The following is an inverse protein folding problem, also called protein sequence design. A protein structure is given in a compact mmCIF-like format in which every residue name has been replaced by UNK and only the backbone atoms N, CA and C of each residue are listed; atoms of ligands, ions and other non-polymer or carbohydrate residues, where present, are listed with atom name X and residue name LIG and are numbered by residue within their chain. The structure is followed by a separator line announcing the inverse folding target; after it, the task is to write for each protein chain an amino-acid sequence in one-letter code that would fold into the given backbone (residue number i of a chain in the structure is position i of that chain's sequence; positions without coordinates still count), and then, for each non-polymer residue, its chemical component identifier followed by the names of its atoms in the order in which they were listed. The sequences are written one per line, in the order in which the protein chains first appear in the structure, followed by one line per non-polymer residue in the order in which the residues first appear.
data_IF_806722648488
#
_entry.id   IF_806722648488
#
_cell.length_a   1.000
_cell.length_b   1.000
_cell.length_c   1.000
_cell.angle_alpha   90.00
_cell.angle_beta   90.00
_cell.angle_gamma   90.00
#
_symmetry.space_group_name_H-M   'P 1'
#
loop_
_entity.id
_entity.type
_entity.pdbx_description
1 polymer ?
#
# COMPACT_ATOMS: atom_id res chain seq x y z
N UNK A 1 -39.37 18.51 5.10
CA UNK A 1 -37.47 18.81 5.82
C UNK A 1 -37.15 19.44 4.63
N UNK A 2 -36.25 20.82 5.32
CA UNK A 2 -35.10 21.17 4.53
C UNK A 2 -33.64 20.42 5.34
N UNK A 3 -33.12 19.27 3.91
CA UNK A 3 -31.77 18.91 4.12
C UNK A 3 -30.98 19.85 4.03
N UNK A 4 -30.27 20.84 5.49
CA UNK A 4 -29.24 21.52 5.75
C UNK A 4 -27.72 20.42 5.42
N UNK A 5 -27.31 21.35 3.92
CA UNK A 5 -25.98 21.24 3.42
C UNK A 5 -24.91 21.21 4.89
N UNK A 6 -24.00 20.39 4.69
CA UNK A 6 -22.82 20.32 5.84
C UNK A 6 -21.74 20.19 5.09
N UNK A 7 -21.04 21.23 5.49
CA UNK A 7 -19.77 22.01 4.32
C UNK A 7 -18.96 20.65 5.03
N UNK A 8 -18.29 20.43 3.93
CA UNK A 8 -16.83 19.24 4.12
C UNK A 8 -15.80 19.57 2.99
N UNK A 9 -14.71 18.93 3.61
CA UNK A 9 -13.49 19.16 2.84
C UNK A 9 -13.92 17.57 1.97
N UNK A 10 -13.23 17.95 0.13
CA UNK A 10 -12.81 16.40 -0.81
C UNK A 10 -12.65 15.32 -0.17
N UNK A 11 -11.68 15.14 0.77
CA UNK A 11 -11.40 13.96 1.01
C UNK A 11 -12.58 13.05 1.81
N UNK A 12 -12.90 14.28 2.77
CA UNK A 12 -14.44 13.45 3.47
C UNK A 12 -15.53 12.91 3.04
N UNK A 13 -16.15 14.13 1.76
CA UNK A 13 -17.06 13.45 1.10
C UNK A 13 -16.60 12.20 0.12
N UNK A 14 -14.88 11.86 -0.26
CA UNK A 14 -14.66 10.33 -1.20
C UNK A 14 -14.78 9.49 -0.38
N UNK A 15 -14.80 9.79 1.48
CA UNK A 15 -14.53 8.51 2.48
C UNK A 15 -16.51 8.27 2.21
N UNK A 16 -17.30 9.35 2.29
CA UNK A 16 -18.36 9.36 2.53
C UNK A 16 -19.03 8.33 1.39
N UNK A 17 -18.93 8.91 -0.37
CA UNK A 17 -18.89 8.05 -1.03
C UNK A 17 -18.37 6.99 -1.03
N UNK A 18 -17.29 6.16 -0.49
CA UNK A 18 -16.70 4.87 -0.45
C UNK A 18 -17.69 4.17 0.24
N UNK A 19 -18.10 5.12 1.71
CA UNK A 19 -18.97 4.06 2.60
C UNK A 19 -20.36 3.70 2.43
N UNK A 20 -21.10 4.64 1.22
CA UNK A 20 -22.29 4.25 1.10
C UNK A 20 -22.19 3.06 -0.57
N UNK A 21 -21.01 3.47 -1.09
CA UNK A 21 -20.82 2.38 -2.38
C UNK A 21 -20.26 0.64 -1.30
N UNK A 22 -19.58 1.02 -0.38
CA UNK A 22 -19.22 -0.49 0.50
C UNK A 22 -20.61 -0.87 1.07
N UNK A 23 -21.67 0.14 1.95
CA UNK A 23 -22.69 -0.48 2.70
C UNK A 23 -23.57 -0.97 1.30
N UNK A 24 -24.11 -0.41 0.22
CA UNK A 24 -24.78 -0.75 -0.77
C UNK A 24 -24.16 -2.22 -1.34
N UNK A 25 -22.99 -2.77 -1.33
CA UNK A 25 -22.60 -3.90 -2.02
C UNK A 25 -22.82 -5.18 -0.94
N UNK A 26 -22.86 -4.56 0.60
CA UNK A 26 -22.47 -5.46 1.05
C UNK A 26 -23.57 -5.72 1.36
N UNK A 27 -25.04 -4.86 1.89
CA UNK A 27 -26.48 -5.29 1.72
C UNK A 27 -27.30 -6.14 1.14
N UNK A 28 -26.35 -5.94 -0.52
CA UNK A 28 -27.19 -7.51 -1.40
C UNK A 28 -26.47 -8.60 -1.13
N UNK A 29 -25.43 -8.53 -0.60
CA UNK A 29 -24.67 -10.22 -0.66
C UNK A 29 -25.15 -10.60 0.84
N UNK A 30 -25.48 -9.86 1.88
CA UNK A 30 -25.78 -10.28 3.17
C UNK A 30 -26.92 -9.41 3.55
N UNK A 31 -28.56 -10.33 4.23
CA UNK A 31 -29.56 -9.62 4.64
C UNK A 31 -29.80 -9.15 6.15
N UNK A 32 -28.53 -9.52 6.54
CA UNK A 32 -29.09 -9.05 8.27
C UNK A 32 -27.64 -8.09 8.02
N UNK A 33 -26.89 -7.43 7.08
CA UNK A 33 -25.90 -6.45 7.26
C UNK A 33 -26.31 -5.33 7.13
N UNK A 34 -26.03 -4.51 8.74
CA UNK A 34 -26.58 -2.85 8.82
C UNK A 34 -25.75 -2.01 9.12
N UNK A 35 -25.63 -0.86 9.35
CA UNK A 35 -24.86 -0.17 9.45
C UNK A 35 -25.49 1.07 10.20
N UNK A 36 -24.82 1.20 11.48
CA UNK A 36 -25.23 2.48 12.42
C UNK A 36 -24.56 3.57 12.40
N UNK A 37 -25.27 4.50 12.11
CA UNK A 37 -24.51 5.92 12.72
C UNK A 37 -24.79 6.51 13.61
N UNK A 38 -24.53 6.45 14.36
CA UNK A 38 -24.31 7.07 15.35
C UNK A 38 -23.65 8.18 16.30
N UNK A 39 -22.96 9.44 15.28
CA UNK A 39 -21.98 10.16 15.41
C UNK A 39 -23.13 11.62 16.03
N UNK A 40 -24.46 11.52 15.91
CA UNK A 40 -25.31 12.55 16.57
C UNK A 40 -25.29 13.63 15.87
N UNK A 41 -24.10 13.44 14.69
CA UNK A 41 -24.11 15.16 13.26
C UNK A 41 -23.50 14.61 12.39
N UNK A 42 -22.84 15.97 11.75
CA UNK A 42 -21.92 15.67 10.21
C UNK A 42 -23.08 15.28 9.05
N UNK A 43 -22.19 15.18 8.31
CA UNK A 43 -22.73 14.46 6.85
C UNK A 43 -23.34 13.16 6.87
N UNK A 44 -25.01 13.27 6.44
CA UNK A 44 -25.84 11.60 6.42
C UNK A 44 -24.78 10.86 5.60
N UNK A 45 -24.66 9.69 5.83
CA UNK A 45 -24.20 8.30 5.07
C UNK A 45 -25.48 7.64 4.87
N UNK A 46 -25.56 7.81 3.09
CA UNK A 46 -26.90 6.94 2.48
C UNK A 46 -26.65 5.13 2.79
N UNK A 47 -28.14 4.72 3.20
CA UNK A 47 -28.05 3.18 3.88
C UNK A 47 -28.09 2.62 5.10
N UNK A 48 -27.32 3.95 6.10
CA UNK A 48 -27.45 4.17 7.89
C UNK A 48 -27.85 4.45 8.26
N UNK A 49 -28.28 3.20 9.29
CA UNK A 49 -29.65 3.77 10.29
C UNK A 49 -28.51 4.72 11.02
N UNK A 50 -30.03 5.70 11.70
CA UNK A 50 -29.69 6.94 12.44
C UNK A 50 -30.03 6.81 13.45
N UNK A 51 -29.53 7.00 14.70
CA UNK A 51 -29.93 6.86 16.15
C UNK A 51 -28.73 7.66 16.45
N UNK A 52 -29.53 7.88 18.26
CA UNK A 52 -28.25 8.24 19.28
C UNK A 52 -27.54 7.32 19.33
N UNK A 53 -26.07 7.90 20.11
CA UNK A 53 -24.98 6.39 20.87
C UNK A 53 -25.56 5.83 21.88
N UNK A 54 -26.23 6.52 22.53
CA UNK A 54 -27.16 6.18 23.83
C UNK A 54 -28.16 4.97 23.20
N UNK A 55 -29.12 5.03 22.49
CA UNK A 55 -29.55 3.92 22.01
C UNK A 55 -29.10 2.85 21.17
N UNK A 56 -28.27 3.40 20.08
CA UNK A 56 -27.19 2.21 19.65
C UNK A 56 -26.19 1.51 20.92
N UNK A 57 -25.74 1.85 21.98
CA UNK A 57 -25.72 1.06 22.80
C UNK A 57 -26.49 0.01 23.19
N UNK A 58 -27.60 0.76 23.93
CA UNK A 58 -28.25 0.43 24.66
C UNK A 58 -29.38 -1.05 23.89
N UNK A 59 -29.39 -1.10 22.53
CA UNK A 59 -30.00 -2.06 21.72
C UNK A 59 -28.78 -3.04 20.92
N UNK A 60 -28.05 -2.63 21.09
CA UNK A 60 -27.06 -3.75 20.30
C UNK A 60 -25.84 -3.96 20.98
N UNK A 61 -25.58 -3.45 22.26
CA UNK A 61 -24.72 -4.04 23.45
C UNK A 61 -25.15 -4.55 24.54
N UNK A 62 -26.20 -5.86 24.31
CA UNK A 62 -26.59 -6.51 25.28
C UNK A 62 -26.15 -7.27 25.75
N UNK A 63 -25.16 -8.01 25.75
CA UNK A 63 -24.40 -8.99 25.89
C UNK A 63 -22.91 -8.32 26.86
N UNK A 64 -22.32 -8.83 27.56
CA UNK A 64 -21.61 -8.15 28.30
C UNK A 64 -20.22 -9.49 27.97
N UNK A 65 -19.40 -8.98 26.90
CA UNK A 65 -18.34 -9.96 26.77
C UNK A 65 -17.33 -9.90 27.72
N UNK A 66 -16.26 -10.54 28.35
CA UNK A 66 -15.06 -10.62 28.65
C UNK A 66 -14.19 -11.01 27.92
N UNK A 67 -13.82 -9.48 27.13
CA UNK A 67 -12.77 -8.92 26.50
C UNK A 67 -11.25 -10.08 26.87
N UNK A 68 -10.93 -10.17 28.15
CA UNK A 68 -9.54 -11.04 28.57
C UNK A 68 -9.72 -12.23 28.48
N UNK A 69 -11.07 -12.81 28.67
CA UNK A 69 -11.31 -14.24 28.76
C UNK A 69 -11.23 -14.53 27.40
N UNK A 70 -11.83 -13.49 26.05
CA UNK A 70 -11.70 -13.82 24.51
C UNK A 70 -9.95 -13.91 24.11
N UNK A 71 -9.62 -12.91 25.02
CA UNK A 71 -8.35 -12.87 24.53
C UNK A 71 -7.41 -14.05 25.13
N UNK A 72 -7.35 -14.70 26.35
CA UNK A 72 -6.61 -15.64 26.83
C UNK A 72 -6.99 -16.98 26.32
N UNK A 73 -8.18 -16.84 25.58
CA UNK A 73 -8.46 -18.30 24.72
C UNK A 73 -8.29 -18.05 23.47
N UNK A 74 -7.70 -16.76 22.92
CA UNK A 74 -6.84 -16.92 21.53
C UNK A 74 -5.35 -16.54 21.50
N UNK A 75 -5.06 -16.70 23.01
CA UNK A 75 -3.51 -16.99 23.22
C UNK A 75 -3.48 -18.69 23.72
N UNK A 76 -4.15 -19.00 24.16
CA UNK A 76 -3.95 -21.01 24.41
C UNK A 76 -4.36 -20.91 23.05
N UNK A 77 -5.30 -20.53 22.05
CA UNK A 77 -4.87 -21.61 20.94
C UNK A 77 -4.02 -21.31 19.61
N UNK A 78 -3.15 -20.50 19.76
CA UNK A 78 -2.18 -20.14 18.89
C UNK A 78 -1.29 -21.58 18.93
N UNK A 79 -1.46 -22.07 17.83
CA UNK A 79 -0.37 -23.77 17.85
C UNK A 79 1.11 -23.26 17.26
N UNK A 80 1.75 -23.66 18.09
CA UNK A 80 3.06 -24.19 18.39
C UNK A 80 3.69 -24.15 16.46
N UNK A 81 2.61 -25.00 15.61
CA UNK A 81 3.55 -24.88 14.54
C UNK A 81 3.49 -23.35 13.81
N UNK A 82 2.38 -22.70 13.54
CA UNK A 82 2.25 -21.31 13.68
C UNK A 82 2.96 -20.61 13.77
N UNK A 83 3.40 -20.45 15.03
CA UNK A 83 4.72 -19.56 15.80
C UNK A 83 5.80 -20.09 15.10
N UNK A 84 6.19 -21.58 14.92
CA UNK A 84 7.52 -21.62 14.44
C UNK A 84 7.68 -21.57 12.99
N UNK A 85 6.77 -21.36 12.30
CA UNK A 85 6.25 -20.69 10.52
C UNK A 85 6.69 -19.66 10.41
N UNK A 86 6.18 -18.88 11.71
CA UNK A 86 6.06 -17.33 11.80
C UNK A 86 7.34 -16.37 11.91
N UNK A 87 8.16 -17.52 13.06
CA UNK A 87 9.58 -17.09 13.45
C UNK A 87 10.54 -17.58 12.25
N UNK A 88 10.44 -18.48 11.33
CA UNK A 88 10.93 -18.47 10.10
C UNK A 88 11.04 -17.85 9.20
N UNK A 89 9.66 -17.03 9.12
CA UNK A 89 9.43 -16.15 8.18
C UNK A 89 9.75 -14.97 8.63
N UNK A 90 9.85 -14.40 10.35
CA UNK A 90 10.98 -13.53 10.59
C UNK A 90 12.28 -13.55 9.97
N UNK A 91 12.62 -14.52 10.65
CA UNK A 91 14.53 -14.41 10.55
C UNK A 91 15.01 -14.69 8.80
N UNK A 92 13.89 -15.28 8.44
CA UNK A 92 14.18 -15.12 6.64
C UNK A 92 14.05 -13.27 5.98
N UNK A 93 13.06 -12.82 6.48
CA UNK A 93 12.80 -11.32 6.19
C UNK A 93 13.73 -10.26 5.66
N UNK A 94 14.97 -10.32 6.48
CA UNK A 94 16.15 -8.99 6.25
C UNK A 94 16.68 -9.55 4.93
N UNK A 95 16.83 -10.85 4.80
CA UNK A 95 17.07 -11.44 3.63
C UNK A 95 16.21 -11.10 2.07
N UNK A 96 15.41 -11.34 2.19
CA UNK A 96 14.34 -10.97 1.10
C UNK A 96 14.59 -9.27 1.16
N UNK A 97 14.30 -8.49 2.11
CA UNK A 97 14.82 -6.99 1.65
C UNK A 97 16.29 -6.66 1.39
N UNK A 98 17.54 -7.35 1.87
CA UNK A 98 18.61 -7.55 1.12
C UNK A 98 18.35 -7.85 -0.52
N UNK A 99 17.77 -8.52 -0.71
CA UNK A 99 17.66 -9.16 -2.24
C UNK A 99 16.65 -8.11 -2.42
N UNK A 100 15.86 -7.64 -2.80
CA UNK A 100 14.98 -6.20 -2.83
C UNK A 100 16.28 -5.26 -3.52
N UNK A 101 16.78 -4.61 -1.94
CA UNK A 101 17.88 -3.86 -2.42
C UNK A 101 18.89 -4.05 -3.51
N UNK A 102 19.66 -5.36 -3.96
CA UNK A 102 20.17 -5.38 -5.02
C UNK A 102 19.82 -4.94 -5.83
N UNK A 103 18.27 -5.82 -5.96
CA UNK A 103 17.53 -4.98 -7.29
C UNK A 103 17.57 -4.12 -8.02
N UNK A 104 17.14 -3.33 -6.93
CA UNK A 104 17.10 -1.85 -7.09
C UNK A 104 18.20 -0.96 -7.56
N UNK A 105 19.57 -1.47 -6.75
CA UNK A 105 20.39 -1.16 -7.38
C UNK A 105 21.03 -1.34 -8.95
N UNK A 106 20.45 -3.09 -9.24
CA UNK A 106 20.58 -3.21 -10.21
C UNK A 106 19.57 -2.58 -11.49
N UNK A 107 18.64 -2.22 -11.37
CA UNK A 107 17.47 -1.39 -11.75
C UNK A 107 17.96 -0.40 -12.06
N UNK A 108 18.43 0.56 -10.73
CA UNK A 108 19.13 2.20 -11.07
C UNK A 108 20.09 1.79 -12.10
N UNK A 109 20.96 1.27 -12.18
CA UNK A 109 21.82 0.87 -13.30
C UNK A 109 21.18 1.09 -15.00
N UNK A 110 20.12 -0.06 -14.83
CA UNK A 110 19.93 -0.19 -16.22
C UNK A 110 18.91 1.20 -16.52
N UNK A 111 18.45 1.91 -16.08
CA UNK A 111 17.72 3.37 -16.00
C UNK A 111 19.17 4.09 -16.42
N UNK A 112 19.92 4.47 -15.45
CA UNK A 112 21.26 5.31 -16.08
C UNK A 112 21.64 4.76 -17.43
N UNK A 113 21.54 3.23 -17.64
CA UNK A 113 22.01 3.00 -19.49
C UNK A 113 21.23 3.41 -20.15
N UNK A 114 19.58 3.68 -20.34
CA UNK A 114 18.36 3.75 -21.15
C UNK A 114 18.78 5.39 -21.04
N UNK A 115 19.30 6.35 -19.94
CA UNK A 115 19.30 8.00 -20.09
C UNK A 115 20.59 7.71 -21.02
N UNK A 116 21.51 6.65 -21.18
CA UNK A 116 22.93 7.39 -21.46
C UNK A 116 22.75 6.79 -23.35
N UNK A 117 22.06 6.04 -23.73
CA UNK A 117 21.54 5.80 -24.96
C UNK A 117 20.59 6.59 -25.66
N UNK A 118 19.66 7.59 -24.77
CA UNK A 118 18.93 8.60 -25.40
C UNK A 118 20.23 10.10 -25.55
N UNK A 119 20.79 10.13 -25.27
CA UNK A 119 21.83 11.09 -25.29
C UNK A 119 22.43 11.58 -26.58
N UNK A 120 22.72 10.40 -27.14
CA UNK A 120 23.95 10.17 -28.46
C UNK A 120 22.41 10.43 -29.19
N UNK A 121 22.59 11.45 -30.25
CA UNK A 121 21.65 11.79 -31.05
C UNK A 121 21.10 10.94 -32.28
N UNK A 122 22.39 9.10 -32.49
CA UNK A 122 21.73 8.37 -32.93
C UNK A 122 21.27 7.21 -32.02
N UNK A 123 19.72 7.05 -31.86
CA UNK A 123 19.40 6.24 -30.39
C UNK A 123 19.11 4.86 -31.71
N UNK A 124 20.11 3.86 -31.14
CA UNK A 124 19.84 2.52 -31.55
C UNK A 124 18.60 1.81 -30.73
N UNK A 125 17.50 2.13 -31.56
CA UNK A 125 16.18 1.38 -31.15
C UNK A 125 15.80 0.56 -30.23
N UNK A 126 17.43 -0.14 -31.32
CA UNK A 126 17.01 -1.70 -31.11
C UNK A 126 18.05 -1.96 -29.62
N UNK A 127 19.17 -0.97 -29.25
CA UNK A 127 19.57 -1.09 -28.43
C UNK A 127 18.87 -0.45 -26.94
N UNK A 128 17.84 0.52 -27.12
CA UNK A 128 17.42 1.35 -26.38
C UNK A 128 15.97 0.09 -25.89
N UNK A 129 15.21 -0.69 -26.59
CA UNK A 129 14.50 -2.00 -26.26
C UNK A 129 14.62 -2.81 -25.79
N UNK A 130 16.02 -3.42 -26.09
CA UNK A 130 17.10 -4.85 -25.10
C UNK A 130 17.16 -4.03 -23.52
N UNK A 131 17.46 -2.60 -23.36
CA UNK A 131 17.43 -2.59 -22.04
C UNK A 131 16.27 -1.74 -21.33
N UNK A 132 15.43 -1.42 -21.94
CA UNK A 132 13.66 -1.75 -21.56
C UNK A 132 12.99 -2.76 -21.17
N UNK A 133 13.64 -3.90 -22.08
CA UNK A 133 13.12 -5.19 -21.51
C UNK A 133 13.64 -5.69 -20.13
N UNK A 134 14.89 -5.01 -20.30
CA UNK A 134 15.83 -6.03 -18.78
C UNK A 134 15.21 -5.00 -17.67
N UNK A 135 14.99 -3.50 -17.84
CA UNK A 135 14.36 -3.00 -16.57
C UNK A 135 13.05 -3.30 -16.79
N UNK A 136 11.92 -3.85 -17.49
CA UNK A 136 10.74 -4.70 -17.20
C UNK A 136 11.31 -6.02 -16.49
N UNK A 137 11.91 -6.72 -17.04
CA UNK A 137 12.26 -8.13 -16.25
C UNK A 137 12.75 -8.15 -14.61
N UNK A 138 13.78 -6.79 -14.33
CA UNK A 138 14.35 -6.40 -13.04
C UNK A 138 12.67 -5.85 -12.37
N UNK A 139 11.85 -5.41 -12.60
CA UNK A 139 10.83 -4.81 -11.92
C UNK A 139 10.07 -6.12 -11.58
N UNK A 140 9.89 -7.02 -12.16
CA UNK A 140 8.69 -7.94 -12.26
C UNK A 140 9.59 -8.96 -11.13
N UNK A 141 10.71 -9.00 -10.78
CA UNK A 141 11.84 -9.86 -10.07
C UNK A 141 11.45 -9.25 -8.77
N UNK A 142 11.06 -7.50 -8.55
CA UNK A 142 11.39 -6.75 -7.19
C UNK A 142 9.46 -7.25 -6.77
N UNK A 143 8.90 -7.04 -7.63
CA UNK A 143 7.51 -7.11 -7.62
C UNK A 143 6.67 -8.30 -7.05
N UNK A 144 7.42 -9.83 -7.49
CA UNK A 144 7.40 -11.02 -7.03
C UNK A 144 7.66 -11.64 -5.70
N UNK A 145 8.88 -10.63 -5.19
CA UNK A 145 9.42 -10.85 -3.45
C UNK A 145 8.05 -10.71 -2.82
N UNK A 146 7.55 -11.83 -1.98
CA UNK A 146 6.20 -11.84 -1.19
C UNK A 146 6.52 -10.27 0.01
N UNK A 147 7.70 -9.88 0.44
CA UNK A 147 7.80 -8.68 0.94
C UNK A 147 7.66 -7.54 0.05
N UNK A 148 7.31 -7.53 -1.01
CA UNK A 148 7.51 -5.96 -1.76
C UNK A 148 6.05 -5.07 -1.31
N UNK A 149 5.15 -5.66 -0.89
CA UNK A 149 3.75 -5.29 -0.82
C UNK A 149 4.40 -4.27 0.38
N UNK A 150 4.89 -4.74 1.47
CA UNK A 150 5.32 -3.73 2.50
C UNK A 150 6.21 -2.50 1.84
N UNK A 151 7.31 -2.62 0.95
CA UNK A 151 7.73 -1.65 0.55
C UNK A 151 6.94 -0.57 -0.23
N UNK A 152 5.71 -1.15 -1.04
CA UNK A 152 4.60 -0.32 -1.83
C UNK A 152 3.84 0.25 -1.14
N UNK A 153 3.74 -0.04 -0.12
CA UNK A 153 2.97 0.67 1.19
C UNK A 153 3.52 1.81 1.28
N UNK A 154 4.95 1.39 2.38
CA UNK A 154 5.90 3.14 2.53
C UNK A 154 5.88 3.90 1.57
N UNK A 155 6.02 3.38 0.04
CA UNK A 155 6.31 4.18 -1.39
C UNK A 155 4.78 4.82 -1.53
N UNK A 156 3.94 4.35 -0.87
CA UNK A 156 2.54 5.23 -1.50
C UNK A 156 2.13 6.33 -1.84
N UNK A 157 2.91 7.14 -0.89
CA UNK A 157 2.52 8.61 -0.77
C UNK A 157 3.39 9.09 -1.52
N UNK A 158 4.75 8.44 -2.41
CA UNK A 158 5.86 8.80 -3.17
C UNK A 158 5.34 8.55 -4.05
N UNK A 159 4.72 7.79 -4.22
CA UNK A 159 3.90 7.20 -5.64
C UNK A 159 3.66 8.04 -6.05
N UNK A 160 2.28 8.31 -5.20
CA UNK A 160 1.46 9.58 -5.57
C UNK A 160 1.80 10.88 -5.78
N UNK A 161 2.50 11.05 -5.10
CA UNK A 161 3.18 12.63 -5.59
C UNK A 161 4.38 12.47 -6.68
N UNK A 162 4.74 11.40 -7.28
CA UNK A 162 5.47 10.90 -9.04
C UNK A 162 4.33 11.40 -10.06
N UNK A 163 3.11 10.24 -9.71
CA UNK A 163 1.95 10.04 -10.61
C UNK A 163 1.44 11.34 -11.16
N UNK A 164 1.23 12.20 -10.07
CA UNK A 164 0.64 13.71 -9.99
C UNK A 164 1.48 14.56 -11.45
N UNK A 165 3.21 13.87 -11.54
CA UNK A 165 3.59 14.64 -12.96
C UNK A 165 3.55 13.78 -13.89
N UNK A 166 2.49 12.95 -14.45
CA UNK A 166 2.68 11.98 -15.46
C UNK A 166 1.51 12.58 -16.31
N UNK A 167 0.79 13.60 -16.22
CA UNK A 167 0.11 14.39 -17.78
C UNK A 167 1.04 15.71 -18.00
N UNK A 168 2.65 15.57 -18.10
CA UNK A 168 2.83 16.03 -19.36
C UNK A 168 2.92 16.18 -20.51
N UNK A 169 2.65 17.02 -21.45
CA UNK A 169 2.76 16.75 -22.93
C UNK A 169 4.72 17.07 -23.74
N UNK A 170 4.88 16.37 -23.77
CA UNK A 170 6.32 16.01 -24.16
C UNK A 170 6.61 16.39 -25.42
N UNK A 171 7.55 17.46 -26.14
CA UNK A 171 7.83 18.17 -26.86
C UNK A 171 8.81 17.15 -28.16
N UNK A 172 9.40 16.45 -27.39
CA UNK A 172 10.28 15.20 -28.20
C UNK A 172 10.45 13.87 -27.61
N UNK A 173 10.52 12.89 -28.14
CA UNK A 173 10.75 11.47 -28.02
C UNK A 173 11.98 11.37 -26.88
N UNK A 174 13.14 12.00 -26.85
CA UNK A 174 13.95 12.15 -26.29
C UNK A 174 13.61 12.46 -25.15
N UNK A 175 12.87 13.82 -24.49
CA UNK A 175 12.27 14.37 -23.85
C UNK A 175 11.65 13.11 -23.13
N UNK A 176 10.63 12.69 -23.50
CA UNK A 176 9.98 11.43 -22.93
C UNK A 176 10.79 10.25 -22.53
N UNK A 177 11.75 9.57 -22.95
CA UNK A 177 12.57 8.91 -22.98
C UNK A 177 13.31 9.20 -21.85
N UNK A 178 13.74 10.62 -21.65
CA UNK A 178 14.96 10.94 -20.65
C UNK A 178 14.32 11.42 -19.14
N UNK A 179 12.65 11.57 -19.39
CA UNK A 179 11.79 11.76 -17.62
C UNK A 179 11.75 10.49 -17.40
N UNK A 180 11.41 9.28 -18.28
CA UNK A 180 11.40 7.70 -18.12
C UNK A 180 12.28 7.30 -17.27
N UNK A 181 13.59 7.76 -17.87
CA UNK A 181 14.41 7.13 -16.98
C UNK A 181 15.38 8.00 -15.78
N UNK A 182 14.98 9.31 -15.92
CA UNK A 182 15.15 9.96 -14.47
C UNK A 182 13.95 9.44 -13.50
N UNK A 183 12.84 9.45 -13.88
CA UNK A 183 11.67 8.72 -12.59
C UNK A 183 12.17 7.28 -12.55
N UNK A 184 12.61 6.39 -13.20
CA UNK A 184 12.70 5.40 -13.23
C UNK A 184 14.47 5.15 -12.26
N UNK A 185 15.27 5.93 -12.37
CA UNK A 185 16.23 6.37 -11.33
C UNK A 185 15.76 6.62 -9.85
N UNK A 186 15.02 7.72 -9.82
CA UNK A 186 14.25 7.95 -8.36
C UNK A 186 13.73 6.61 -7.98
N UNK A 187 12.66 6.26 -8.70
CA UNK A 187 11.82 5.00 -7.76
C UNK A 187 12.52 4.13 -7.49
N UNK A 188 13.54 3.34 -8.28
CA UNK A 188 14.48 2.84 -7.42
C UNK A 188 15.49 3.39 -6.51
N UNK A 189 15.81 4.47 -6.12
CA UNK A 189 16.84 4.78 -5.24
C UNK A 189 15.85 4.93 -3.90
N UNK A 190 14.38 4.88 -4.32
CA UNK A 190 13.25 5.03 -2.87
C UNK A 190 13.27 3.26 -2.52
N UNK A 191 13.20 2.52 -3.48
CA UNK A 191 12.74 1.35 -3.29
C UNK A 191 14.42 0.64 -2.46
N UNK A 192 15.27 1.11 -3.08
CA UNK A 192 16.52 1.14 -2.55
C UNK A 192 16.67 1.12 -0.89
N UNK A 193 16.35 2.89 -0.57
CA UNK A 193 16.33 3.01 0.69
C UNK A 193 14.99 2.42 1.84
N UNK A 194 13.98 2.46 1.54
CA UNK A 194 12.58 1.21 1.78
C UNK A 194 13.57 0.01 2.32
N UNK A 195 14.12 -0.62 1.35
CA UNK A 195 14.64 -2.18 1.50
C UNK A 195 15.35 -1.85 2.54
N UNK A 196 16.76 -0.80 2.66
CA UNK A 196 17.45 -0.80 3.81
C UNK A 196 16.84 -0.71 5.08
N UNK A 197 15.77 -0.11 5.11
CA UNK A 197 15.41 0.39 6.09
C UNK A 197 14.42 -0.67 7.00
N UNK A 198 13.93 -1.50 5.70
CA UNK A 198 12.70 -2.68 6.45
C UNK A 198 13.67 -3.79 7.04
N UNK A 199 14.67 -3.87 6.22
CA UNK A 199 16.02 -4.81 6.66
C UNK A 199 16.38 -4.89 8.18
N UNK A 200 16.86 -3.09 8.25
CA UNK A 200 17.70 -3.21 9.48
C UNK A 200 16.01 -3.44 10.52
N UNK A 201 14.87 -2.82 10.42
CA UNK A 201 13.87 -2.69 11.30
C UNK A 201 13.74 -4.37 11.87
N UNK A 202 13.83 -5.23 10.21
CA UNK A 202 13.66 -6.45 10.42
C UNK A 202 14.67 -7.53 11.00
N UNK A 203 15.29 -6.71 11.79
CA UNK A 203 16.41 -8.02 12.35
C UNK A 203 16.56 -7.40 13.57
N UNK A 204 16.32 -5.81 13.90
CA UNK A 204 16.11 -5.39 15.47
C UNK A 204 15.14 -6.09 15.92
N UNK A 205 13.78 -6.54 15.56
CA UNK A 205 12.28 -7.02 15.66
C UNK A 205 13.16 -8.63 16.20
N UNK A 206 13.29 -9.41 15.17
CA UNK A 206 13.92 -10.43 15.62
C UNK A 206 15.16 -10.69 16.39
N UNK A 207 15.87 -9.92 16.90
CA UNK A 207 16.99 -10.30 18.08
C UNK A 207 16.20 -9.88 19.07
N UNK A 208 14.85 -8.96 18.90
CA UNK A 208 14.45 -8.64 20.44
C UNK A 208 12.89 -10.30 20.87
N UNK A 209 13.19 -10.99 20.06
CA UNK A 209 11.99 -12.27 19.86
C UNK A 209 12.69 -13.19 20.33
N UNK A 210 14.46 -13.05 20.42
CA UNK A 210 15.54 -14.19 21.02
C UNK A 210 16.01 -14.37 22.25
N UNK A 211 16.12 -12.57 22.54
CA UNK A 211 16.07 -12.29 24.03
C UNK A 211 14.85 -12.48 24.92
#
# INVERSE_FOLDING_TARGET
NVEEKVPTRGDFNNYRIWFEEFIERWSKKYKDFRVINATEGGARIKGTEIMTLENAIAQECKTKVDITACIEQLQSSFDCKQQSELLKYLQNTPNEFCEIAKLAKAGKNLYIKLDKLTRNRNTDSKAYEKVLNQVKKNTKKIERNKNYQLIEECLNVANQIMRTGQYRAYQSFEEECKDIADQGMKYMDLVYECSEMLEEFSRNIFDKIED
#
